data_IF_015977030292
#
_entry.id   IF_015977030292
#
_cell.length_a   1.000
_cell.length_b   1.000
_cell.length_c   1.000
_cell.angle_alpha   90.00
_cell.angle_beta   90.00
_cell.angle_gamma   90.00
#
_symmetry.space_group_name_H-M   'P 1'
#
loop_
_entity.id
_entity.type
_entity.pdbx_description
1 polymer ?
#
# COMPACT_ATOMS: atom_id res chain seq x y z
N UNK A 1 11.30 -2.39 -4.73
CA UNK A 1 10.73 -1.81 -4.17
C UNK A 1 9.46 -2.54 -3.65
N UNK A 2 9.52 -2.65 -2.22
CA UNK A 2 7.74 -3.52 -1.96
C UNK A 2 6.99 -1.71 -1.16
N UNK A 3 5.96 -1.92 -1.93
CA UNK A 3 4.85 -0.86 -1.40
C UNK A 3 3.89 -1.92 -0.25
N UNK A 4 3.59 -1.10 0.56
CA UNK A 4 1.84 -1.36 1.25
C UNK A 4 0.65 -0.24 0.93
N UNK A 5 -0.06 -0.73 0.69
CA UNK A 5 -1.67 -0.35 0.56
C UNK A 5 -2.46 -0.48 1.87
N UNK A 6 -3.36 0.31 2.11
CA UNK A 6 -4.39 0.67 2.94
C UNK A 6 -5.31 1.50 3.14
N UNK A 7 -6.47 1.12 4.34
CA UNK A 7 -6.76 2.22 4.45
C UNK A 7 -6.08 3.49 5.47
N UNK A 8 -6.15 4.65 4.82
CA UNK A 8 -5.48 5.87 5.04
C UNK A 8 -6.41 7.53 5.13
N UNK A 9 -7.67 7.23 6.06
CA UNK A 9 -9.02 8.18 5.96
C UNK A 9 -8.83 9.01 7.62
N UNK A 10 -7.71 8.30 8.18
CA UNK A 10 -7.73 8.67 9.64
C UNK A 10 -6.49 8.59 10.02
N UNK A 11 -5.92 8.99 11.00
CA UNK A 11 -4.23 9.50 11.64
C UNK A 11 -4.18 8.33 12.20
N UNK A 12 -5.34 6.89 12.78
CA UNK A 12 -4.88 5.79 13.36
C UNK A 12 -4.50 4.56 12.12
N UNK A 13 -5.35 4.69 10.87
CA UNK A 13 -5.43 3.70 10.16
C UNK A 13 -3.75 4.14 9.01
N UNK A 14 -3.57 5.60 8.98
CA UNK A 14 -1.87 5.68 8.52
C UNK A 14 -1.23 5.30 9.48
N UNK A 15 -0.95 5.36 11.14
CA UNK A 15 -0.45 4.50 11.70
C UNK A 15 -0.01 3.27 11.55
N UNK A 16 -1.35 2.84 11.66
CA UNK A 16 -1.01 1.54 11.62
C UNK A 16 -0.75 0.66 10.27
N UNK A 17 -1.10 1.25 8.78
CA UNK A 17 -0.26 1.13 7.64
C UNK A 17 1.32 1.31 7.96
N UNK A 18 2.07 2.22 8.78
CA UNK A 18 2.92 2.96 8.82
C UNK A 18 4.06 1.71 9.65
N UNK A 19 2.95 1.35 10.56
CA UNK A 19 3.64 0.27 11.27
C UNK A 19 3.88 -1.19 10.50
N UNK A 20 2.87 -1.61 10.06
CA UNK A 20 2.84 -2.85 8.96
C UNK A 20 4.15 -2.58 7.65
N UNK A 21 4.37 -1.13 7.14
CA UNK A 21 4.87 -1.55 6.39
C UNK A 21 6.34 -1.50 6.94
N UNK A 22 6.52 -0.84 8.17
CA UNK A 22 8.28 -1.29 8.95
C UNK A 22 7.80 -2.98 8.95
N UNK A 23 7.06 -3.68 9.34
CA UNK A 23 6.90 -4.84 9.86
C UNK A 23 7.84 -5.74 8.60
N UNK A 24 6.78 -5.41 7.35
CA UNK A 24 7.69 -6.41 6.11
C UNK A 24 8.44 -5.39 5.60
N UNK A 25 9.22 -4.73 5.86
CA UNK A 25 10.57 -3.61 5.32
C UNK A 25 9.84 -3.32 4.06
N UNK A 26 8.87 -2.86 3.86
CA UNK A 26 8.00 -2.34 3.04
C UNK A 26 8.22 -0.51 3.08
N UNK A 27 7.72 0.25 1.77
CA UNK A 27 7.09 1.80 2.21
C UNK A 27 6.00 1.76 1.69
N UNK A 28 4.93 2.51 3.03
CA UNK A 28 3.71 2.72 2.65
C UNK A 28 3.34 3.84 1.39
N UNK A 29 2.04 3.58 1.46
CA UNK A 29 1.87 4.03 -0.54
C UNK A 29 1.67 5.92 -0.74
N UNK A 30 1.87 6.44 0.91
CA UNK A 30 1.32 7.40 1.69
C UNK A 30 2.75 8.50 1.39
N UNK A 31 3.98 7.93 1.67
CA UNK A 31 5.26 7.95 1.84
C UNK A 31 6.14 8.96 0.29
N UNK A 32 6.01 9.78 0.87
CA UNK A 32 7.19 11.01 -0.21
C UNK A 32 8.30 10.84 -1.49
N UNK A 33 8.97 9.46 -0.53
CA UNK A 33 10.05 8.48 -1.16
C UNK A 33 9.49 7.61 -2.26
N UNK A 34 8.38 7.38 -1.97
CA UNK A 34 7.73 6.49 -2.50
C UNK A 34 7.89 6.84 -4.52
N UNK A 35 8.77 5.36 -5.26
CA UNK A 35 9.04 5.39 -6.31
C UNK A 35 8.17 4.72 -7.25
N UNK A 36 7.12 4.72 -7.54
CA UNK A 36 6.18 3.73 -8.09
C UNK A 36 7.28 2.69 -8.97
N UNK A 37 8.04 3.48 -10.23
CA UNK A 37 8.66 2.79 -11.56
C UNK A 37 9.63 1.66 -10.80
N UNK A 38 9.99 1.54 -9.38
CA UNK A 38 10.52 0.71 -8.78
C UNK A 38 10.33 -0.59 -8.01
N UNK A 39 8.79 0.02 -7.76
CA UNK A 39 7.78 -1.03 -7.00
C UNK A 39 7.97 -2.41 -8.14
N UNK A 40 8.23 -3.78 -7.27
CA UNK A 40 8.14 -4.94 -7.78
C UNK A 40 7.02 -5.68 -7.04
N UNK A 41 6.09 -5.41 -5.99
CA UNK A 41 5.12 -6.13 -5.39
C UNK A 41 4.20 -4.90 -4.58
N UNK A 42 3.01 -4.79 -4.90
CA UNK A 42 2.07 -4.14 -3.82
C UNK A 42 1.73 -5.38 -2.81
N UNK A 43 1.50 -4.68 -1.57
CA UNK A 43 0.70 -5.38 -0.35
C UNK A 43 -0.49 -4.88 -0.03
N UNK A 44 -1.78 -5.19 0.19
CA UNK A 44 -2.73 -4.97 0.04
C UNK A 44 -3.21 -5.44 1.43
N UNK A 45 -3.41 -4.43 2.53
CA UNK A 45 -4.43 -4.37 3.65
C UNK A 45 -5.42 -4.55 3.60
N UNK A 46 -5.98 -5.21 4.78
CA UNK A 46 -7.34 -5.53 4.84
C UNK A 46 -8.17 -4.09 4.98
N UNK A 47 -9.76 -3.91 4.22
CA UNK A 47 -9.98 -2.99 4.15
C UNK A 47 -9.55 -2.09 3.35
N UNK A 48 -8.58 -1.99 1.83
CA UNK A 48 -8.12 -1.15 1.55
C UNK A 48 -8.84 -0.76 0.63
N UNK A 49 -9.95 -1.75 0.26
CA UNK A 49 -11.12 -1.40 -0.88
C UNK A 49 -11.99 -0.47 -0.54
N UNK A 50 -12.59 -0.20 0.37
CA UNK A 50 -12.84 1.09 1.52
C UNK A 50 -12.25 2.68 1.25
N UNK A 51 -11.21 2.52 1.10
CA UNK A 51 -10.19 3.58 0.54
C UNK A 51 -9.88 3.89 -0.60
N UNK A 52 -10.35 5.33 -1.03
CA UNK A 52 -10.27 5.59 -2.27
C UNK A 52 -8.79 5.75 -2.88
N UNK A 53 -7.93 6.32 -2.31
CA UNK A 53 -6.40 6.65 -2.37
C UNK A 53 -6.01 5.01 -2.32
N UNK A 54 -6.67 4.21 -1.31
CA UNK A 54 -5.42 2.60 -1.71
C UNK A 54 -6.28 2.23 -2.86
N UNK A 55 -7.65 2.31 -3.60
CA UNK A 55 -7.71 1.83 -4.75
C UNK A 55 -7.03 2.36 -5.76
N UNK A 56 -6.92 3.94 -5.87
CA UNK A 56 -5.94 4.33 -7.10
C UNK A 56 -4.97 3.93 -6.96
N UNK A 57 -3.99 3.28 -5.84
CA UNK A 57 -2.47 2.74 -5.25
C UNK A 57 -2.81 1.36 -6.62
N UNK A 58 -4.13 0.78 -5.92
CA UNK A 58 -3.79 -0.61 -6.36
C UNK A 58 -4.25 -0.70 -7.99
N UNK A 59 -4.67 0.28 -8.64
CA UNK A 59 -4.93 0.37 -10.10
C UNK A 59 -3.51 1.20 -10.52
N UNK A 60 -2.85 1.72 -10.19
CA UNK A 60 -1.62 1.92 -10.48
C UNK A 60 -0.63 0.94 -10.32
N UNK A 61 -0.60 -0.35 -9.31
CA UNK A 61 -0.09 -1.66 -8.89
C UNK A 61 -0.15 -2.29 -10.44
N UNK A 62 -1.64 -2.40 -10.64
CA UNK A 62 -2.29 -3.24 -12.25
C UNK A 62 -1.67 -2.47 -13.39
N UNK A 63 -1.69 -1.02 -13.61
CA UNK A 63 -1.27 -0.35 -15.03
C UNK A 63 0.20 -0.89 -15.15
N UNK A 64 1.23 -0.89 -14.19
CA UNK A 64 2.57 -1.15 -13.66
C UNK A 64 2.58 -3.10 -13.86
N UNK A 65 1.54 -3.38 -13.87
CA UNK A 65 2.05 -5.27 -14.27
C UNK A 65 2.76 -5.47 -12.64
N UNK A 66 2.43 -5.00 -11.58
CA UNK A 66 3.24 -5.17 -10.20
C UNK A 66 2.47 -6.79 -9.97
N UNK A 67 3.22 -7.28 -9.15
CA UNK A 67 2.62 -8.18 -8.10
C UNK A 67 1.61 -7.92 -7.24
N UNK A 68 0.20 -7.99 -6.81
CA UNK A 68 -1.03 -7.78 -6.04
C UNK A 68 -0.80 -8.98 -4.94
N UNK A 69 -0.66 -8.72 -3.71
CA UNK A 69 -0.83 -9.28 -2.37
C UNK A 69 -1.66 -8.75 -1.52
N UNK A 70 -2.68 -9.63 -1.62
CA UNK A 70 -3.96 -9.27 -0.44
C UNK A 70 -3.95 -9.85 0.77
N UNK A 71 -3.60 -9.15 1.23
CA UNK A 71 -3.12 -9.49 3.03
C UNK A 71 -4.83 -9.69 4.13
N UNK A 72 -5.07 -10.80 3.88
CA UNK A 72 -6.20 -11.36 4.42
C UNK A 72 -5.74 -11.26 6.29
N UNK A 73 -6.78 -9.89 7.54
CA UNK A 73 -6.28 -10.00 8.99
C UNK A 73 -7.71 -10.37 9.26
#
# INVERSE_FOLDING_TARGET
MIIVTGPQDSDESIGFLAEMAGLLGAVPAFNAVLQWATATVLYCLAGWEKCSAAVADVSLAESFGLDIKYLAV
#
